data_IF_863464314149
#
_entry.id   IF_863464314149
#
_cell.length_a   1.000
_cell.length_b   1.000
_cell.length_c   1.000
_cell.angle_alpha   90.00
_cell.angle_beta   90.00
_cell.angle_gamma   90.00
#
_symmetry.space_group_name_H-M   'P 1'
#
loop_
_entity.id
_entity.type
_entity.pdbx_description
1 polymer ?
#
# COMPACT_ATOMS: atom_id res chain seq x y z
N UNK A 1 2.58 -3.58 -10.36
CA UNK A 1 3.02 -2.10 -9.70
C UNK A 1 4.30 -1.91 -8.59
N UNK A 2 5.24 -1.41 -9.09
CA UNK A 2 6.25 -0.65 -8.61
C UNK A 2 5.57 -0.64 -6.60
N UNK A 3 6.39 -0.72 -5.99
CA UNK A 3 6.47 -0.12 -4.48
C UNK A 3 5.62 1.46 -4.50
N UNK A 4 7.09 2.08 -5.37
CA UNK A 4 6.85 3.50 -5.27
C UNK A 4 5.69 4.02 -5.91
N UNK A 5 4.91 3.21 -7.25
CA UNK A 5 3.94 3.30 -8.02
C UNK A 5 2.71 3.07 -6.95
N UNK A 6 2.34 2.42 -6.37
CA UNK A 6 1.46 1.88 -5.15
C UNK A 6 1.94 3.04 -4.09
N UNK A 7 2.53 3.19 -3.39
CA UNK A 7 2.60 4.12 -2.50
C UNK A 7 2.07 5.51 -3.11
N UNK A 8 2.15 5.70 -4.69
CA UNK A 8 1.68 7.08 -4.39
C UNK A 8 0.34 6.86 -5.01
N UNK A 9 -0.29 6.22 -5.79
CA UNK A 9 -1.42 5.64 -5.97
C UNK A 9 -2.52 5.70 -4.38
N UNK A 10 -2.25 5.36 -3.36
CA UNK A 10 -2.85 5.37 -2.28
C UNK A 10 -2.54 7.07 -1.35
N UNK A 11 -1.19 7.05 -1.53
CA UNK A 11 -1.46 8.69 -0.50
C UNK A 11 -2.48 9.74 -1.36
N UNK A 12 -1.90 9.49 -2.93
CA UNK A 12 -3.10 10.41 -3.60
C UNK A 12 -4.55 10.14 -3.10
N UNK A 13 -5.25 9.15 -2.92
CA UNK A 13 -6.50 8.59 -2.51
C UNK A 13 -6.42 9.24 -1.05
N UNK A 14 -5.18 9.78 -0.14
CA UNK A 14 -5.70 10.65 1.36
C UNK A 14 -5.18 9.17 2.37
N UNK A 15 -4.95 8.16 1.74
CA UNK A 15 -4.24 6.80 2.63
C UNK A 15 -2.82 6.88 2.83
N UNK A 16 -2.86 6.51 4.24
CA UNK A 16 -1.46 5.97 5.20
C UNK A 16 -0.68 5.38 4.93
N UNK A 17 0.47 5.06 3.94
CA UNK A 17 0.64 3.73 3.78
C UNK A 17 1.93 3.16 4.55
N UNK A 18 1.80 2.05 5.85
CA UNK A 18 3.10 1.49 6.21
C UNK A 18 3.71 0.31 5.17
N UNK A 19 5.19 0.69 4.85
CA UNK A 19 5.27 -0.64 4.51
C UNK A 19 6.32 -0.91 5.10
N UNK A 20 6.18 -2.43 4.81
CA UNK A 20 6.98 -3.85 6.12
C UNK A 20 7.70 -4.59 5.53
N UNK A 21 8.92 -4.66 5.07
CA UNK A 21 10.01 -5.48 4.37
C UNK A 21 10.80 -4.53 3.50
N UNK A 22 12.04 -5.28 2.91
CA UNK A 22 13.13 -4.95 2.37
C UNK A 22 13.08 -4.73 0.76
N UNK A 23 12.09 -3.38 0.02
CA UNK A 23 12.47 -3.39 -1.55
C UNK A 23 11.80 -4.48 -2.31
N UNK A 24 11.27 -4.18 -3.48
CA UNK A 24 10.74 -5.11 -4.56
C UNK A 24 9.29 -5.07 -4.54
N UNK A 25 8.36 -5.74 -4.89
CA UNK A 25 7.20 -5.98 -5.05
C UNK A 25 6.19 -6.18 -4.12
N UNK A 26 4.55 -5.44 -3.97
CA UNK A 26 4.21 -5.95 -3.27
C UNK A 26 3.53 -6.91 -3.34
N UNK A 27 3.34 -7.98 -2.18
CA UNK A 27 2.69 -9.07 -2.22
C UNK A 27 1.80 -9.29 -1.73
N UNK A 28 1.74 -8.51 -0.16
CA UNK A 28 0.27 -8.28 0.31
C UNK A 28 -0.08 -7.28 0.50
N UNK A 29 -0.99 -6.86 0.82
CA UNK A 29 -2.01 -5.57 1.52
C UNK A 29 -2.62 -6.18 2.56
N UNK A 30 -2.94 -4.93 3.55
CA UNK A 30 -3.77 -5.00 4.76
C UNK A 30 -5.42 -4.59 4.26
N UNK A 31 -5.23 -3.99 3.74
CA UNK A 31 -6.81 -3.70 2.83
C UNK A 31 -7.65 -4.41 1.49
N UNK A 32 -8.64 -4.75 1.81
CA UNK A 32 -10.15 -5.61 0.73
C UNK A 32 -9.07 -4.85 -0.73
N UNK A 33 -9.31 -4.76 -1.73
CA UNK A 33 -9.65 -4.10 -2.44
C UNK A 33 -11.35 -3.93 -2.96
N UNK A 34 -11.60 -2.71 -3.57
CA UNK A 34 -12.74 -2.18 -3.27
C UNK A 34 -12.99 -1.59 -1.82
N UNK A 35 -12.54 -1.52 -0.82
CA UNK A 35 -12.19 -0.77 0.55
C UNK A 35 -12.91 0.43 0.28
N UNK A 36 -13.60 1.35 0.73
CA UNK A 36 -13.92 2.60 0.49
C UNK A 36 -12.88 3.58 1.45
N UNK A 37 -12.34 4.83 0.90
CA UNK A 37 -11.11 5.08 1.58
C UNK A 37 -11.21 6.22 2.23
N UNK A 38 -11.04 6.59 3.31
CA UNK A 38 -11.53 7.29 4.56
C UNK A 38 -10.05 7.43 5.57
N UNK A 39 -9.26 7.61 4.61
CA UNK A 39 -8.08 7.92 5.51
C UNK A 39 -7.34 7.34 6.76
N UNK A 40 -7.85 5.61 5.95
CA UNK A 40 -7.24 4.46 7.16
C UNK A 40 -5.77 4.72 6.56
N UNK A 41 -5.06 3.61 7.75
CA UNK A 41 -4.04 3.47 7.49
C UNK A 41 -4.02 1.66 6.87
N UNK A 42 -2.99 1.64 6.05
CA UNK A 42 -2.91 0.60 4.94
C UNK A 42 -1.35 0.19 5.41
N UNK A 43 -1.05 -1.26 5.69
CA UNK A 43 -0.06 -2.09 4.93
C UNK A 43 0.45 -2.69 3.86
N UNK A 44 1.64 -2.28 3.45
CA UNK A 44 2.08 -3.17 2.66
C UNK A 44 2.98 -4.25 2.84
N UNK A 45 2.58 -5.00 2.48
CA UNK A 45 4.06 -6.46 2.53
C UNK A 45 4.69 -6.51 1.46
N UNK A 46 6.21 -6.51 1.50
CA UNK A 46 6.84 -6.35 0.41
C UNK A 46 7.53 -7.90 0.60
N UNK A 47 7.95 -8.98 -0.68
CA UNK A 47 8.85 -9.68 -0.47
C UNK A 47 10.07 -9.34 -1.53
N UNK A 48 11.04 -9.94 -1.31
CA UNK A 48 12.27 -9.91 -1.79
C UNK A 48 12.39 -10.47 -3.40
#
# INVERSE_FOLDING_TARGET
MGLRDAIFALEDRGLKVQVKGGGGRVVRQSVTPLTPVHGQQIELYLNR
#
